data_IF_808321097996
#
_entry.id   IF_808321097996
#
_cell.length_a   1.000
_cell.length_b   1.000
_cell.length_c   1.000
_cell.angle_alpha   90.00
_cell.angle_beta   90.00
_cell.angle_gamma   90.00
#
_symmetry.space_group_name_H-M   'P 1'
#
loop_
_entity.id
_entity.type
_entity.pdbx_description
1 polymer ?
#
# COMPACT_ATOMS: atom_id res chain seq x y z
N UNK A 1 5.06 26.06 17.02
CA UNK A 1 5.40 24.19 16.54
C UNK A 1 5.17 23.17 15.97
N UNK A 2 5.23 23.06 14.80
CA UNK A 2 4.61 22.04 14.17
C UNK A 2 4.33 20.31 15.00
N UNK A 3 3.93 20.20 15.55
CA UNK A 3 3.64 18.96 16.41
C UNK A 3 4.25 17.55 15.49
N UNK A 4 5.02 16.92 16.05
CA UNK A 4 5.63 15.95 15.37
C UNK A 4 4.66 14.95 15.00
N UNK A 5 5.06 14.27 13.85
CA UNK A 5 3.99 13.53 12.92
C UNK A 5 4.24 12.38 13.45
N UNK A 6 3.21 11.24 13.26
CA UNK A 6 3.36 9.96 13.70
C UNK A 6 4.01 9.09 12.84
N UNK A 7 4.60 8.11 12.85
CA UNK A 7 4.83 6.88 11.80
C UNK A 7 4.28 6.63 10.98
N UNK A 8 4.79 7.14 9.55
CA UNK A 8 3.90 6.34 8.56
C UNK A 8 4.88 4.65 8.31
N UNK A 9 3.94 3.91 8.28
CA UNK A 9 4.44 2.18 8.03
C UNK A 9 3.55 2.01 6.24
N UNK A 10 4.93 2.05 5.27
CA UNK A 10 4.87 1.47 4.14
C UNK A 10 5.24 0.08 4.15
N UNK A 11 4.09 -0.83 4.23
CA UNK A 11 4.18 -2.72 4.26
C UNK A 11 4.02 -2.53 2.43
N UNK A 12 5.62 -3.10 1.88
CA UNK A 12 5.51 -3.76 0.81
C UNK A 12 6.27 -2.51 0.12
N UNK A 13 7.52 -2.60 0.52
CA UNK A 13 8.70 -1.48 -0.39
C UNK A 13 9.47 -2.35 -1.20
N UNK A 14 9.38 -1.82 -2.77
CA UNK A 14 9.61 -2.69 -4.39
C UNK A 14 10.27 -1.08 -4.89
N UNK A 15 11.09 -1.12 -5.56
CA UNK A 15 11.63 -0.49 -6.49
C UNK A 15 10.57 0.66 -7.06
N UNK A 16 9.27 0.07 -7.22
CA UNK A 16 8.23 1.29 -7.38
C UNK A 16 7.66 2.02 -6.84
N UNK A 17 6.28 1.84 -6.69
CA UNK A 17 5.05 2.59 -5.86
C UNK A 17 5.58 2.65 -4.07
N UNK A 18 6.51 1.67 -3.64
CA UNK A 18 7.06 1.18 -2.11
C UNK A 18 8.13 2.40 -2.05
N UNK A 19 9.25 2.42 -2.78
CA UNK A 19 10.20 3.39 -2.61
C UNK A 19 9.45 4.73 -2.70
N UNK A 20 8.74 4.68 -3.69
CA UNK A 20 8.08 6.20 -3.98
C UNK A 20 7.17 6.93 -2.84
N UNK A 21 6.67 6.30 -1.72
CA UNK A 21 5.80 6.17 -0.71
C UNK A 21 6.77 6.42 -0.08
N UNK A 22 8.05 6.01 -0.17
CA UNK A 22 9.15 5.85 1.55
C UNK A 22 9.82 7.06 1.11
N UNK A 23 9.88 8.10 0.21
CA UNK A 23 10.60 9.04 -0.01
C UNK A 23 9.34 10.14 -0.21
N UNK A 24 8.46 10.13 -0.65
CA UNK A 24 7.22 11.16 -0.40
C UNK A 24 7.03 11.69 0.79
N UNK A 25 6.72 10.03 1.81
CA UNK A 25 6.53 10.34 3.39
C UNK A 25 7.56 10.86 4.18
N UNK A 26 8.86 10.14 3.95
CA UNK A 26 10.39 11.18 4.26
C UNK A 26 10.34 12.27 4.60
N UNK A 27 9.86 12.90 2.85
CA UNK A 27 10.48 14.35 2.65
C UNK A 27 9.02 15.07 3.01
N UNK A 28 8.03 14.37 3.42
CA UNK A 28 6.66 15.24 4.16
C UNK A 28 7.00 15.53 5.67
N UNK A 29 8.24 14.84 6.17
CA UNK A 29 8.08 14.81 7.71
C UNK A 29 8.14 13.49 8.40
N UNK A 30 7.61 12.91 8.28
CA UNK A 30 7.02 11.45 8.67
C UNK A 30 8.03 10.70 9.16
N UNK A 31 7.93 10.10 10.59
CA UNK A 31 9.25 8.79 10.33
C UNK A 31 8.54 7.75 9.74
N UNK A 32 9.22 6.79 9.04
CA UNK A 32 9.08 6.32 7.84
C UNK A 32 9.34 4.34 8.45
N UNK A 33 8.37 3.66 8.34
CA UNK A 33 9.02 1.80 8.59
C UNK A 33 9.00 1.23 7.01
N UNK A 34 10.09 1.09 7.03
CA UNK A 34 9.64 -0.04 5.67
C UNK A 34 9.86 -1.18 5.49
N UNK A 35 8.83 -1.79 5.27
CA UNK A 35 8.94 -3.43 5.01
C UNK A 35 8.99 -4.38 4.00
N UNK A 36 9.67 -4.76 4.08
CA UNK A 36 9.62 -5.81 2.69
C UNK A 36 10.58 -7.49 3.46
N UNK A 37 9.79 -8.45 2.50
CA UNK A 37 11.05 -9.48 2.76
C UNK A 37 12.09 -9.74 2.41
N UNK A 38 13.04 -8.94 1.75
CA UNK A 38 14.19 -8.63 2.04
C UNK A 38 14.63 -6.75 1.76
N UNK A 39 15.25 -7.08 2.77
CA UNK A 39 15.60 -5.30 3.74
C UNK A 39 16.28 -4.69 2.55
N UNK A 40 17.29 -5.22 1.94
CA UNK A 40 18.29 -4.36 0.81
C UNK A 40 17.76 -3.16 0.23
N UNK A 41 16.75 -3.01 -0.27
CA UNK A 41 16.67 -2.17 -0.98
C UNK A 41 16.06 -0.69 -0.22
N UNK A 42 15.32 -1.44 0.99
CA UNK A 42 14.34 -0.55 2.14
C UNK A 42 15.92 0.06 2.91
N UNK A 43 16.90 -0.89 3.39
CA UNK A 43 17.54 -0.29 4.09
C UNK A 43 18.92 0.97 3.44
N UNK A 44 18.95 0.67 2.01
CA UNK A 44 19.44 2.02 1.01
C UNK A 44 18.13 2.99 1.18
N UNK A 45 17.41 3.06 1.08
CA UNK A 45 16.12 3.92 1.39
C UNK A 45 16.42 4.70 2.63
N UNK A 46 16.27 4.00 3.36
CA UNK A 46 16.42 4.37 4.77
C UNK A 46 17.36 5.28 5.40
N UNK A 47 18.66 4.66 4.70
CA UNK A 47 19.73 5.57 4.94
C UNK A 47 20.07 6.97 4.57
N UNK A 48 18.76 7.56 3.28
CA UNK A 48 18.58 8.25 2.44
C UNK A 48 17.49 9.29 2.99
N UNK A 49 17.10 8.74 4.16
CA UNK A 49 15.72 9.06 4.89
C UNK A 49 15.76 10.29 6.23
N UNK A 50 15.25 11.25 6.74
CA UNK A 50 15.99 11.69 8.05
C UNK A 50 15.62 10.71 9.14
N UNK A 51 14.85 9.93 9.29
CA UNK A 51 14.50 9.40 10.27
C UNK A 51 13.33 7.77 9.85
N UNK A 52 13.97 7.08 8.84
CA UNK A 52 13.60 5.73 8.64
C UNK A 52 13.61 4.51 8.79
N UNK A 53 13.83 3.09 9.05
CA UNK A 53 14.10 1.89 9.29
C UNK A 53 13.60 1.06 8.85
N UNK A 54 14.26 0.10 7.64
CA UNK A 54 13.83 -1.12 7.68
C UNK A 54 13.46 -2.57 8.60
N UNK A 55 12.52 -3.14 7.90
CA UNK A 55 12.41 -4.26 8.60
C UNK A 55 11.93 -5.23 7.76
N UNK A 56 12.44 -6.55 8.10
CA UNK A 56 12.13 -8.00 7.29
C UNK A 56 10.84 -8.22 7.84
N UNK A 57 9.83 -8.28 7.20
CA UNK A 57 8.52 -8.79 6.84
C UNK A 57 7.64 -9.59 6.04
N UNK A 58 7.16 -10.62 6.34
CA UNK A 58 6.32 -11.26 5.19
C UNK A 58 5.07 -10.64 5.80
N UNK A 59 4.32 -10.24 4.88
CA UNK A 59 2.94 -9.80 5.51
C UNK A 59 1.69 -10.75 5.49
N UNK A 60 2.25 -11.90 4.91
CA UNK A 60 1.12 -12.85 4.87
C UNK A 60 1.26 -13.34 6.20
N UNK A 61 2.39 -13.06 7.12
CA UNK A 61 2.62 -14.61 8.51
C UNK A 61 2.37 -13.26 9.57
N UNK A 62 0.93 -14.02 10.28
CA UNK A 62 0.78 -13.43 11.39
C UNK A 62 1.42 -12.92 12.31
N UNK A 63 2.32 -13.87 12.62
CA UNK A 63 3.66 -13.67 13.96
C UNK A 63 4.26 -12.60 13.34
N UNK A 64 5.36 -12.66 11.99
CA UNK A 64 6.20 -12.02 12.14
C UNK A 64 5.34 -10.52 11.84
N UNK A 65 4.02 -10.12 11.13
CA UNK A 65 3.39 -8.71 11.46
C UNK A 65 3.68 -8.37 12.70
N UNK A 66 2.83 -8.96 13.54
CA UNK A 66 2.87 -8.41 15.09
C UNK A 66 4.72 -8.42 15.98
N UNK A 67 4.99 -9.32 15.75
CA UNK A 67 6.48 -9.00 15.96
C UNK A 67 7.38 -7.56 15.51
N UNK A 68 7.16 -7.14 13.65
CA UNK A 68 7.31 -6.00 13.31
C UNK A 68 6.54 -4.88 13.93
N UNK A 69 5.64 -4.84 13.57
CA UNK A 69 4.34 -3.79 14.26
C UNK A 69 4.99 -3.60 15.68
N UNK A 70 5.20 -4.45 16.96
CA UNK A 70 5.94 -4.09 18.05
C UNK A 70 7.34 -3.50 17.70
N UNK A 71 7.87 -4.33 17.31
CA UNK A 71 9.55 -3.45 16.87
C UNK A 71 9.14 -1.59 16.65
N UNK A 72 8.22 -2.00 15.50
CA UNK A 72 8.04 0.06 15.01
C UNK A 72 7.87 0.77 16.15
N UNK A 73 6.81 0.40 16.64
CA UNK A 73 6.41 1.42 18.13
C UNK A 73 7.57 1.45 18.78
N UNK A 74 8.15 0.88 19.57
CA UNK A 74 9.39 0.46 20.31
C UNK A 74 10.50 1.63 19.72
N UNK A 75 10.44 1.81 18.47
CA UNK A 75 12.28 2.14 17.29
C UNK A 75 11.82 3.68 16.87
N UNK A 76 10.19 3.72 16.62
CA UNK A 76 10.06 4.92 15.86
C UNK A 76 8.68 5.96 16.58
N UNK A 77 8.18 4.91 17.38
CA UNK A 77 6.80 5.72 17.66
C UNK A 77 5.61 5.14 17.40
N UNK A 78 4.41 5.97 18.13
CA UNK A 78 3.25 5.67 17.52
C UNK A 78 2.92 5.59 15.95
N UNK A 79 2.24 4.88 15.51
CA UNK A 79 1.71 4.90 13.81
C UNK A 79 0.42 5.85 13.79
N UNK A 80 0.78 6.35 12.69
CA UNK A 80 -0.62 7.59 12.15
C UNK A 80 -0.72 7.14 11.47
N UNK A 81 0.05 6.71 10.22
CA UNK A 81 -0.48 6.15 8.83
C UNK A 81 0.35 4.43 8.86
N UNK A 82 -0.72 3.95 7.73
CA UNK A 82 -0.66 2.82 7.24
C UNK A 82 -0.94 3.28 5.62
N UNK A 83 0.61 3.08 4.81
CA UNK A 83 0.43 2.88 3.44
C UNK A 83 0.68 1.19 2.66
N UNK A 84 -0.34 0.47 2.67
CA UNK A 84 -0.37 -1.22 2.67
C UNK A 84 -0.26 -0.95 0.66
N UNK A 85 0.95 -1.59 0.26
CA UNK A 85 1.46 -1.37 -1.16
C UNK A 85 1.68 -3.32 -0.87
N UNK A 86 1.89 -3.40 -0.26
CA UNK A 86 2.17 -5.09 -0.37
C UNK A 86 1.27 -5.94 -1.52
N UNK A 87 1.80 -6.34 -2.74
CA UNK A 87 0.86 -7.06 -3.54
C UNK A 87 1.99 -7.91 -4.17
N UNK A 88 0.43 -9.34 -4.52
CA UNK A 88 0.96 -10.13 -5.09
C UNK A 88 0.26 -10.76 -6.65
N UNK A 89 1.12 -10.42 -7.57
CA UNK A 89 0.68 -10.28 -9.08
C UNK A 89 1.23 -11.74 -9.43
N UNK A 90 -0.23 -12.47 -9.72
CA UNK A 90 -0.18 -13.49 -10.58
C UNK A 90 -1.40 -13.57 -11.30
N UNK A 91 -0.95 -13.66 -12.85
CA UNK A 91 -1.30 -13.59 -14.27
C UNK A 91 -1.90 -14.67 -14.60
N UNK A 92 -2.10 -15.32 -14.51
CA UNK A 92 -3.20 -16.90 -14.94
C UNK A 92 -4.52 -16.87 -15.41
N UNK A 93 -4.70 -17.55 -16.48
CA UNK A 93 -6.33 -17.87 -16.55
C UNK A 93 -6.93 -18.79 -15.76
N UNK A 94 -8.19 -19.09 -15.19
CA UNK A 94 -8.69 -19.96 -14.35
C UNK A 94 -8.22 -21.39 -14.74
N UNK A 95 -7.41 -22.11 -15.62
CA UNK A 95 -7.35 -23.27 -16.38
C UNK A 95 -6.06 -23.21 -15.90
N UNK A 96 -5.17 -22.31 -15.70
CA UNK A 96 -3.53 -22.07 -15.84
C UNK A 96 -3.36 -22.10 -14.00
N UNK A 97 -4.26 -21.62 -13.23
CA UNK A 97 -3.98 -20.70 -12.46
C UNK A 97 -4.17 -21.80 -11.46
N UNK A 98 -2.93 -22.11 -10.08
CA UNK A 98 -2.92 -23.16 -9.14
C UNK A 98 -3.30 -22.91 -7.73
N UNK A 99 -4.38 -23.56 -7.16
CA UNK A 99 -4.16 -23.46 -5.23
C UNK A 99 -3.14 -22.63 -4.75
N UNK A 100 -2.35 -22.94 -5.08
CA UNK A 100 -0.95 -21.84 -4.36
C UNK A 100 -1.11 -20.68 -5.08
N UNK A 101 -1.13 -20.72 -5.93
CA UNK A 101 -1.24 -19.05 -6.86
C UNK A 101 -2.12 -18.07 -6.11
N UNK A 102 -3.78 -19.08 -6.06
CA UNK A 102 -4.64 -18.02 -5.89
C UNK A 102 -4.43 -18.15 -3.90
N UNK A 103 -3.91 -18.90 -3.39
CA UNK A 103 -3.98 -18.73 -1.72
C UNK A 103 -2.84 -17.87 -1.67
N UNK A 104 -1.68 -17.69 -2.40
CA UNK A 104 -0.66 -16.77 -2.41
C UNK A 104 -0.92 -15.07 -2.42
N UNK A 105 -1.60 -15.29 -3.64
CA UNK A 105 -2.52 -13.72 -3.97
C UNK A 105 -3.34 -13.19 -3.09
N UNK A 106 -4.24 -14.35 -2.27
CA UNK A 106 -4.87 -14.04 -1.65
C UNK A 106 -4.59 -13.61 -0.48
N UNK A 107 -3.30 -14.39 0.26
CA UNK A 107 -2.51 -13.95 1.59
C UNK A 107 -1.77 -13.10 1.80
N UNK A 108 -1.33 -12.34 0.41
CA UNK A 108 -0.25 -11.43 0.33
C UNK A 108 -1.44 -9.93 0.08
N UNK A 109 -2.69 -9.81 -0.93
CA UNK A 109 -3.13 -8.52 -1.03
C UNK A 109 -3.93 -8.62 0.13
N UNK A 110 -4.87 -9.46 0.80
CA UNK A 110 -6.03 -9.47 1.35
C UNK A 110 -5.59 -9.80 2.71
N UNK A 111 -5.40 -10.89 3.21
CA UNK A 111 -4.95 -11.15 4.57
C UNK A 111 -4.21 -10.60 5.25
N UNK A 112 -2.77 -10.39 4.17
CA UNK A 112 -1.93 -9.13 5.05
C UNK A 112 -2.34 -7.74 5.32
N UNK A 113 -3.27 -7.44 4.71
CA UNK A 113 -3.87 -6.37 4.47
C UNK A 113 -4.48 -5.69 5.73
N UNK A 114 -5.58 -7.10 5.84
CA UNK A 114 -5.79 -7.32 7.33
C UNK A 114 -5.04 -7.65 8.52
N UNK A 115 -3.95 -8.11 8.68
CA UNK A 115 -3.48 -8.07 10.05
C UNK A 115 -2.45 -6.79 9.73
N UNK A 116 -2.20 -6.21 9.11
CA UNK A 116 -1.69 -4.94 8.98
C UNK A 116 -2.40 -3.93 9.98
N UNK A 117 -3.63 -4.05 9.51
CA UNK A 117 -4.47 -3.01 10.01
C UNK A 117 -5.01 -3.39 11.29
N UNK A 118 -4.82 -4.38 11.68
CA UNK A 118 -5.28 -4.87 12.70
C UNK A 118 -4.27 -4.81 13.96
N UNK A 119 -2.90 -4.45 13.23
CA UNK A 119 -1.75 -3.93 14.55
C UNK A 119 -2.02 -2.35 14.49
N UNK A 120 -2.77 -1.32 13.82
CA UNK A 120 -2.82 -0.15 13.85
C UNK A 120 -4.06 0.34 14.01
N UNK A 121 -4.93 -0.12 14.09
CA UNK A 121 -6.40 0.24 14.34
C UNK A 121 -6.92 0.68 15.89
N UNK A 122 -6.03 0.12 16.94
CA UNK A 122 -6.21 0.30 18.26
C UNK A 122 -6.10 1.31 18.64
N UNK A 123 -4.81 1.75 17.96
CA UNK A 123 -3.70 3.16 18.99
C UNK A 123 -4.44 4.02 18.00
N UNK A 124 -5.12 4.12 16.76
CA UNK A 124 -5.28 5.45 16.10
C UNK A 124 -7.15 5.47 16.09
N UNK A 125 -7.80 4.54 16.59
CA UNK A 125 -8.82 4.62 17.60
C UNK A 125 -8.82 5.36 18.65
N UNK A 126 -7.97 4.76 19.45
CA UNK A 126 -7.54 5.20 20.95
C UNK A 126 -7.31 6.97 20.76
N UNK A 127 -6.78 7.39 19.41
CA UNK A 127 -5.80 8.81 19.00
C UNK A 127 -6.98 10.05 18.93
N UNK A 128 -8.19 8.82 18.58
CA UNK A 128 -9.20 9.38 17.55
C UNK A 128 -8.76 10.53 16.34
N UNK A 129 -7.64 9.24 15.70
CA UNK A 129 -7.28 9.99 14.44
C UNK A 129 -6.29 9.04 13.34
N UNK A 130 -6.00 8.59 12.26
CA UNK A 130 -5.22 8.21 11.94
C UNK A 130 -5.44 7.64 10.10
N UNK A 131 -4.85 7.34 9.56
CA UNK A 131 -5.27 6.72 8.21
C UNK A 131 -4.46 5.55 7.22
N UNK A 132 -5.18 4.96 6.46
CA UNK A 132 -5.16 3.59 6.31
C UNK A 132 -5.13 3.58 4.73
N UNK A 133 -4.50 3.43 4.25
CA UNK A 133 -4.45 3.77 2.57
C UNK A 133 -4.01 2.67 2.23
N UNK A 134 -4.71 2.18 0.86
CA UNK A 134 -4.39 0.48 0.52
C UNK A 134 -4.28 0.79 -1.00
N UNK A 135 -3.13 0.25 -1.69
CA UNK A 135 -3.19 0.36 -2.69
C UNK A 135 -3.67 -1.07 -3.64
N UNK A 136 -4.73 -0.30 -4.44
CA UNK A 136 -5.32 -1.06 -5.34
C UNK A 136 -4.88 -1.01 -6.62
N UNK A 137 -5.23 -1.88 -7.58
CA UNK A 137 -5.27 -1.98 -8.77
C UNK A 137 -6.86 -2.36 -10.01
N UNK A 138 -6.37 -2.04 -11.31
CA UNK A 138 -7.37 -2.39 -11.90
C UNK A 138 -8.40 -3.27 -11.58
N UNK A 139 -7.30 -4.33 -11.28
CA UNK A 139 -7.77 -5.33 -10.34
C UNK A 139 -9.21 -5.73 -9.11
N UNK A 140 -8.73 -4.27 -8.56
CA UNK A 140 -10.09 -4.30 -7.94
C UNK A 140 -11.55 -4.10 -8.10
N UNK A 141 -11.26 -3.76 -9.46
CA UNK A 141 -13.03 -2.97 -9.97
C UNK A 141 -13.26 -4.13 -11.18
N UNK A 142 -12.38 -4.60 -11.85
CA UNK A 142 -12.64 -5.41 -12.98
C UNK A 142 -11.71 -6.58 -13.09
N UNK A 143 -12.25 -8.17 -12.99
CA UNK A 143 -11.43 -9.12 -13.66
C UNK A 143 -11.29 -9.23 -15.31
N UNK A 144 -10.14 -9.60 -15.31
CA UNK A 144 -9.62 -9.98 -16.73
C UNK A 144 -9.58 -11.46 -16.83
N UNK A 145 -9.53 -12.04 -18.04
CA UNK A 145 -9.26 -13.27 -18.29
C UNK A 145 -7.87 -14.00 -17.83
N UNK A 146 -6.97 -13.10 -17.30
CA UNK A 146 -5.51 -13.75 -17.01
C UNK A 146 -5.48 -13.72 -15.32
N UNK A 147 -6.27 -12.84 -14.98
CA UNK A 147 -6.33 -12.40 -13.47
C UNK A 147 -6.89 -13.45 -12.59
N UNK A 148 -7.42 -14.25 -12.57
CA UNK A 148 -8.39 -14.82 -11.75
C UNK A 148 -8.23 -15.26 -10.09
N UNK A 149 -6.75 -15.37 -10.12
CA UNK A 149 -6.15 -15.30 -8.52
C UNK A 149 -5.49 -13.84 -8.25
N UNK A 150 -5.60 -12.40 -8.84
CA UNK A 150 -5.12 -11.61 -8.56
C UNK A 150 -6.39 -10.62 -8.61
N UNK A 151 -7.24 -10.67 -9.25
CA UNK A 151 -8.71 -9.83 -9.48
C UNK A 151 -9.34 -10.65 -7.72
N UNK A 152 -9.32 -11.46 -7.60
CA UNK A 152 -10.24 -12.07 -6.53
C UNK A 152 -9.94 -11.70 -5.28
N UNK A 153 -8.21 -11.91 -5.18
CA UNK A 153 -7.75 -11.03 -3.96
C UNK A 153 -7.72 -9.20 -3.93
N UNK A 154 -7.89 -8.75 -5.23
CA UNK A 154 -7.82 -7.09 -5.05
C UNK A 154 -9.51 -6.55 -5.09
N UNK A 155 -10.23 -7.72 -5.30
CA UNK A 155 -11.73 -7.38 -4.88
C UNK A 155 -12.12 -7.46 -3.47
N UNK A 156 -11.26 -8.52 -2.71
CA UNK A 156 -11.13 -8.96 -1.25
C UNK A 156 -10.74 -7.76 -0.55
N UNK A 157 -9.60 -7.23 -1.24
CA UNK A 157 -8.90 -5.80 -0.36
C UNK A 157 -9.91 -4.98 -0.49
N UNK A 158 -10.47 -4.52 -1.43
CA UNK A 158 -11.84 -3.67 -2.17
C UNK A 158 -12.82 -3.26 -0.69
N UNK A 159 -13.34 -4.95 -0.34
CA UNK A 159 -14.37 -4.90 -0.03
C UNK A 159 -13.62 -4.84 1.36
N UNK A 160 -12.60 -5.35 2.03
CA UNK A 160 -11.87 -5.16 3.34
C UNK A 160 -12.20 -3.19 3.21
N UNK A 161 -11.36 -2.91 2.96
CA UNK A 161 -10.99 -1.32 2.80
C UNK A 161 -12.27 -0.71 2.95
N UNK A 162 -13.47 -1.29 2.47
CA UNK A 162 -14.95 -0.23 2.18
C UNK A 162 -15.61 -0.71 3.56
N UNK A 163 -15.49 -1.92 3.89
CA UNK A 163 -16.19 -2.01 5.75
C UNK A 163 -15.46 -1.69 6.59
N UNK A 164 -13.92 -1.30 6.42
CA UNK A 164 -12.97 -0.70 7.68
C UNK A 164 -13.58 0.84 7.18
N UNK A 165 -13.59 1.79 6.00
CA UNK A 165 -14.05 2.89 6.07
C UNK A 165 -14.98 3.14 6.65
N UNK A 166 -16.35 2.34 6.33
CA UNK A 166 -17.60 2.34 7.68
C UNK A 166 -17.36 2.23 8.81
N UNK A 167 -16.87 1.41 9.17
CA UNK A 167 -16.84 1.63 10.94
C UNK A 167 -15.88 2.33 11.72
N UNK A 168 -14.93 2.46 10.74
CA UNK A 168 -13.32 3.23 11.53
C UNK A 168 -13.46 4.96 11.30
N UNK A 169 -14.53 5.31 10.39
CA UNK A 169 -15.04 6.64 9.68
C UNK A 169 -15.33 7.91 10.89
N UNK A 170 -16.11 7.07 11.33
CA UNK A 170 -16.80 7.89 12.93
C UNK A 170 -16.22 7.65 14.24
N UNK A 171 -15.09 6.75 14.18
CA UNK A 171 -14.15 6.86 14.82
C UNK A 171 -12.68 7.86 14.97
N UNK A 172 -12.60 8.21 13.54
CA UNK A 172 -11.82 9.34 13.36
C UNK A 172 -10.54 8.36 12.91
N UNK A 173 -10.51 7.90 11.88
CA UNK A 173 -9.79 6.80 10.94
C UNK A 173 -9.76 6.86 9.79
N UNK A 174 -8.98 7.86 8.42
CA UNK A 174 -9.62 7.14 7.72
C UNK A 174 -9.03 6.16 6.83
N UNK A 175 -9.76 5.42 6.20
CA UNK A 175 -9.88 4.67 4.97
C UNK A 175 -9.99 4.46 3.72
N UNK A 176 -8.76 4.35 2.96
CA UNK A 176 -8.90 4.82 1.55
C UNK A 176 -7.99 3.97 0.49
N UNK A 177 -8.80 4.07 -0.50
CA UNK A 177 -8.18 2.94 -1.52
C UNK A 177 -7.99 3.49 -3.03
N UNK A 178 -6.43 3.46 -3.49
CA UNK A 178 -6.09 4.17 -4.51
C UNK A 178 -5.82 3.53 -5.64
N UNK A 179 -7.14 2.86 -6.60
CA UNK A 179 -6.93 1.81 -7.66
C UNK A 179 -6.10 2.60 -8.43
N UNK A 180 -4.78 1.73 -8.33
CA UNK A 180 -3.85 2.26 -9.91
C UNK A 180 -4.62 1.75 -11.13
N UNK A 181 -4.82 2.09 -12.03
CA UNK A 181 -4.98 1.91 -13.17
C UNK A 181 -4.70 2.36 -14.43
N UNK A 182 -3.41 1.30 -14.66
CA UNK A 182 -2.70 1.40 -15.37
C UNK A 182 -1.27 0.98 -15.46
N UNK A 183 -0.13 0.75 -16.21
CA UNK A 183 1.03 0.12 -15.95
C UNK A 183 2.17 0.98 -15.29
N UNK A 184 2.28 0.32 -14.16
CA UNK A 184 3.13 1.24 -13.48
C UNK A 184 4.79 1.47 -14.18
N UNK A 185 5.52 2.82 -14.57
CA UNK A 185 6.89 2.77 -14.76
C UNK A 185 7.90 2.09 -13.86
N UNK A 186 8.26 0.82 -14.62
CA UNK A 186 9.18 0.25 -13.70
C UNK A 186 10.25 -0.24 -14.88
N UNK A 187 11.60 -0.46 -14.72
CA UNK A 187 12.74 -1.33 -15.68
C UNK A 187 12.14 -2.15 -16.00
N UNK A 188 11.38 -3.25 -15.45
CA UNK A 188 10.76 -4.76 -15.81
C UNK A 188 9.75 -4.28 -17.06
N UNK A 189 8.91 -3.37 -16.64
CA UNK A 189 7.62 -2.89 -17.70
C UNK A 189 8.12 -2.27 -18.70
N UNK A 190 9.00 -1.34 -18.35
CA UNK A 190 9.26 -0.95 -19.59
C UNK A 190 10.04 -2.18 -20.50
N UNK A 191 10.83 -3.03 -20.19
CA UNK A 191 11.20 -3.91 -20.49
C UNK A 191 10.41 -5.01 -21.68
N UNK A 192 8.94 -5.27 -20.64
CA UNK A 192 8.41 -5.83 -21.06
C UNK A 192 7.17 -4.84 -22.72
N UNK A 193 7.43 -3.81 -22.30
CA UNK A 193 6.35 -3.00 -23.54
C UNK A 193 7.75 -1.87 -24.05
N UNK A 194 8.44 -1.94 -24.83
CA UNK A 194 9.33 -1.33 -25.18
C UNK A 194 8.78 -0.28 -26.42
N UNK A 195 7.59 -0.65 -26.60
CA UNK A 195 6.81 0.43 -27.83
C UNK A 195 6.06 1.13 -27.50
N UNK A 196 5.80 1.25 -26.10
CA UNK A 196 5.24 2.01 -25.41
C UNK A 196 5.67 3.73 -25.26
N UNK A 197 5.17 4.42 -25.61
CA UNK A 197 5.78 6.02 -24.98
C UNK A 197 5.39 5.97 -23.60
N UNK A 198 6.21 7.11 -22.88
CA UNK A 198 6.49 7.38 -21.51
C UNK A 198 4.98 7.98 -20.98
N UNK A 199 3.88 8.22 -21.57
CA UNK A 199 2.91 8.41 -21.25
C UNK A 199 1.72 7.76 -20.92
N UNK A 200 2.13 6.53 -21.77
CA UNK A 200 1.22 5.20 -21.33
C UNK A 200 1.95 5.01 -20.02
N UNK A 201 2.60 4.61 -19.18
CA UNK A 201 3.08 4.53 -17.86
C UNK A 201 2.83 5.32 -16.62
N UNK A 202 2.21 4.95 -15.68
CA UNK A 202 2.15 5.65 -14.58
C UNK A 202 3.09 5.76 -13.48
N UNK A 203 3.57 7.12 -13.43
CA UNK A 203 4.68 7.46 -12.35
C UNK A 203 4.39 7.21 -10.60
N UNK A 204 5.49 6.26 -10.29
CA UNK A 204 5.58 6.29 -8.74
C UNK A 204 5.25 7.54 -7.71
N UNK A 205 5.93 7.97 -8.07
CA UNK A 205 5.86 9.07 -7.58
C UNK A 205 4.31 9.98 -7.26
N UNK A 206 4.23 10.10 -8.70
CA UNK A 206 2.41 10.65 -8.43
C UNK A 206 1.67 10.12 -7.92
N UNK A 207 1.75 8.57 -7.40
CA UNK A 207 0.92 7.60 -6.97
C UNK A 207 1.17 7.99 -5.43
N UNK A 208 2.01 8.04 -5.03
CA UNK A 208 3.14 8.49 -3.78
C UNK A 208 1.84 9.96 -3.45
N UNK A 209 2.29 10.97 -4.25
CA UNK A 209 1.75 12.08 -3.94
C UNK A 209 0.25 12.23 -3.40
N UNK A 210 -0.85 11.05 -4.78
CA UNK A 210 -1.78 10.94 -4.50
C UNK A 210 -2.37 10.00 -2.89
N UNK A 211 -1.26 9.11 -2.46
CA UNK A 211 -1.35 8.49 -1.22
C UNK A 211 -1.05 9.55 -0.23
N UNK A 212 -0.07 10.39 -0.37
CA UNK A 212 -0.01 11.39 1.09
C UNK A 212 -1.24 12.48 1.06
N UNK A 213 -1.83 12.82 -0.06
CA UNK A 213 -2.97 13.96 0.09
C UNK A 213 -4.43 12.83 0.58
N UNK A 214 -4.08 11.90 0.01
CA UNK A 214 -5.33 11.08 1.09
C UNK A 214 -5.02 10.98 2.20
N UNK A 215 -3.79 11.16 2.60
CA UNK A 215 -3.13 10.49 4.57
C UNK A 215 -3.58 11.69 5.03
N UNK A 216 -4.01 13.11 4.10
CA UNK A 216 -3.70 14.65 4.78
C UNK A 216 -5.41 15.38 4.50
N UNK A 217 -5.90 14.35 4.20
CA UNK A 217 -7.14 15.18 3.92
C UNK A 217 -8.03 15.76 5.23
N UNK A 218 -8.88 16.93 5.17
CA UNK A 218 -9.15 17.12 6.51
C UNK A 218 -10.47 16.34 6.74
N UNK A 219 -11.13 16.46 7.47
CA UNK A 219 -11.87 15.24 8.14
C UNK A 219 -13.38 15.55 7.19
N UNK A 220 -13.61 16.84 6.91
CA UNK A 220 -14.71 16.95 6.10
C UNK A 220 -15.11 16.80 4.60
N UNK A 221 -13.63 16.34 4.37
CA UNK A 221 -13.97 16.06 2.61
C UNK A 221 -12.97 14.08 2.28
N UNK A 222 -13.01 13.55 3.35
CA UNK A 222 -12.46 12.27 3.19
C UNK A 222 -12.75 11.42 1.95
N UNK A 223 -11.92 11.08 0.84
CA UNK A 223 -12.28 9.96 -0.18
C UNK A 223 -12.00 8.61 0.17
N UNK A 224 -13.09 7.89 -0.09
CA UNK A 224 -12.63 6.37 -0.01
C UNK A 224 -12.12 5.97 -1.26
N UNK A 225 -12.44 6.30 -2.13
CA UNK A 225 -11.51 5.46 -3.40
C UNK A 225 -11.56 6.48 -4.14
N UNK A 226 -10.46 6.24 -4.94
CA UNK A 226 -9.85 7.52 -6.14
C UNK A 226 -8.93 6.73 -6.67
N UNK A 227 -9.05 6.75 -7.94
CA UNK A 227 -8.58 6.00 -9.33
C UNK A 227 -7.29 6.76 -9.69
N UNK A 228 -6.39 6.21 -10.27
CA UNK A 228 -5.00 6.99 -10.25
C UNK A 228 -4.53 6.42 -11.57
N UNK A 229 -4.61 7.17 -12.85
CA UNK A 229 -4.12 6.52 -14.39
C UNK A 229 -3.82 7.67 -15.10
N UNK A 230 -3.18 7.17 -16.01
CA UNK A 230 -2.16 7.65 -17.72
C UNK A 230 -3.45 8.42 -18.14
N UNK A 231 -3.15 9.76 -18.29
CA UNK A 231 -4.16 10.44 -19.11
C UNK A 231 -4.64 9.60 -20.14
N UNK A 232 -3.70 9.36 -21.12
CA UNK A 232 -4.22 8.45 -21.48
C UNK A 232 -3.99 7.32 -22.11
N UNK A 233 -4.57 6.15 -20.97
CA UNK A 233 -5.16 5.14 -20.55
C UNK A 233 -7.13 5.01 -21.02
N UNK A 234 -7.43 4.49 -22.05
CA UNK A 234 -8.09 3.61 -22.42
C UNK A 234 -9.26 3.23 -21.79
N UNK A 235 -10.42 3.91 -21.27
CA UNK A 235 -11.57 3.27 -20.22
C UNK A 235 -12.14 1.84 -21.13
#
# INVERSE_FOLDING_TARGET
>A
MTQAKDVCVVAGVGPGIGAALARRFGSAGYPVALLARSTELSERLAAGLPKAKAYACDVGDPAAVTRVYAAIRADLGAIGVLAYNAGSGVFANIEAATAEDFERAWRVNTFGAFLASKQVIPEMVAAGRGSIVFIGATASRKGGARTAAFASAKFGQRGLAESMARHLGPRGVHVALVVVDGVVDLARTRAMMKDKPDEFFIRPDDVAATVLHLAEQPRSAWSFEVEARPFGETW
#
